data_IF_099469924811
#
_entry.id   IF_099469924811
#
_cell.length_a   1.000
_cell.length_b   1.000
_cell.length_c   1.000
_cell.angle_alpha   90.00
_cell.angle_beta   90.00
_cell.angle_gamma   90.00
#
_symmetry.space_group_name_H-M   'P 1'
#
loop_
_entity.id
_entity.type
_entity.pdbx_description
1 polymer ?
#
# COMPACT_ATOMS: atom_id res chain seq x y z
N UNK A 1 3.85 9.26 2.89
CA UNK A 1 4.42 8.94 1.55
C UNK A 1 5.05 7.39 1.72
N UNK A 2 4.81 6.53 1.08
CA UNK A 2 4.69 5.14 1.15
C UNK A 2 6.29 4.90 0.91
N UNK A 3 7.00 4.05 1.55
CA UNK A 3 7.99 3.15 0.98
C UNK A 3 7.80 2.34 -0.28
N UNK A 4 7.87 2.87 -1.23
CA UNK A 4 7.59 2.10 -2.35
C UNK A 4 8.22 0.59 -2.39
N UNK A 5 9.40 0.64 -2.42
CA UNK A 5 10.26 -0.60 -2.13
C UNK A 5 9.05 -2.12 -1.41
N UNK A 6 9.44 -1.76 -0.16
CA UNK A 6 8.88 -2.60 0.93
C UNK A 6 7.37 -2.38 0.44
N UNK A 7 6.50 -1.66 0.13
CA UNK A 7 5.29 -1.86 -0.25
C UNK A 7 5.34 -2.62 -1.30
N UNK A 8 6.03 -2.65 -2.50
CA UNK A 8 5.70 -3.45 -3.65
C UNK A 8 6.15 -4.73 -3.35
N UNK A 9 7.16 -5.13 -2.03
CA UNK A 9 7.39 -6.08 -1.78
C UNK A 9 6.40 -6.97 -1.47
N UNK A 10 5.52 -6.92 -0.20
CA UNK A 10 5.07 -6.84 0.85
C UNK A 10 3.40 -7.97 -0.16
N UNK A 11 3.52 -6.58 -1.73
CA UNK A 11 2.11 -7.02 -2.83
C UNK A 11 2.64 -7.82 -3.13
N UNK A 12 4.04 -8.49 -3.56
CA UNK A 12 4.47 -9.51 -4.67
C UNK A 12 4.17 -10.80 -3.56
N UNK A 13 4.62 -10.89 -2.09
CA UNK A 13 4.77 -11.99 -1.11
C UNK A 13 3.39 -12.30 -0.54
N UNK A 14 2.09 -11.26 -0.71
CA UNK A 14 0.86 -11.91 -0.76
C UNK A 14 0.69 -12.66 -1.85
N UNK A 15 1.20 -12.87 -3.08
CA UNK A 15 0.80 -13.59 -3.97
C UNK A 15 -1.13 -13.09 -4.68
N UNK A 16 -1.03 -11.96 -4.64
CA UNK A 16 -2.38 -11.35 -4.65
C UNK A 16 -2.15 -10.20 -5.74
N UNK A 17 -3.14 -10.57 -6.89
CA UNK A 17 -3.01 -9.39 -8.31
C UNK A 17 -3.13 -7.69 -7.67
N UNK A 18 -2.35 -7.28 -8.25
CA UNK A 18 -2.83 -5.31 -7.73
C UNK A 18 -4.28 -5.41 -8.67
N UNK A 19 -5.04 -6.07 -9.48
CA UNK A 19 -6.68 -5.57 -9.95
C UNK A 19 -7.15 -6.05 -9.06
N UNK A 20 -6.70 -7.02 -8.11
CA UNK A 20 -7.71 -7.15 -6.77
C UNK A 20 -7.42 -6.17 -5.42
N UNK A 21 -5.97 -5.96 -5.05
CA UNK A 21 -5.84 -5.10 -4.58
C UNK A 21 -6.60 -3.47 -4.74
N UNK A 22 -6.47 -3.20 -5.88
CA UNK A 22 -7.34 -2.18 -6.54
C UNK A 22 -8.83 -1.98 -6.20
N UNK A 23 -9.49 -2.91 -6.56
CA UNK A 23 -10.94 -3.03 -6.41
C UNK A 23 -11.05 -3.09 -5.07
N UNK A 24 -10.40 -3.37 -4.41
CA UNK A 24 -10.64 -3.51 -2.75
C UNK A 24 -10.85 -2.52 -2.40
N UNK A 25 -9.80 -1.42 -2.47
CA UNK A 25 -9.51 -0.18 -1.93
C UNK A 25 -10.65 1.15 -2.69
N UNK A 26 -11.33 0.31 -3.75
CA UNK A 26 -11.98 1.08 -4.64
C UNK A 26 -11.11 2.15 -5.29
N UNK A 27 -10.37 1.51 -6.13
CA UNK A 27 -9.61 2.41 -7.03
C UNK A 27 -9.53 1.42 -8.12
N UNK A 28 -9.29 2.40 -9.45
CA UNK A 28 -8.71 1.55 -10.71
C UNK A 28 -7.33 1.07 -10.68
N UNK A 29 -7.02 0.79 -11.29
CA UNK A 29 -5.38 -0.11 -11.36
C UNK A 29 -4.50 0.83 -11.53
N UNK A 30 -5.06 1.82 -12.47
CA UNK A 30 -3.76 2.76 -12.71
C UNK A 30 -3.65 4.31 -11.38
N UNK A 31 -5.36 4.59 -10.56
CA UNK A 31 -4.90 4.98 -9.22
C UNK A 31 -4.34 4.46 -8.19
N UNK A 32 -4.22 2.78 -8.09
CA UNK A 32 -3.50 2.33 -7.60
C UNK A 32 -2.18 2.55 -7.33
N UNK A 33 -2.10 2.09 -8.87
CA UNK A 33 -0.32 2.30 -9.48
C UNK A 33 0.27 3.71 -8.80
N UNK A 34 -0.67 4.77 -8.88
CA UNK A 34 -0.28 6.43 -9.11
C UNK A 34 0.12 5.97 -7.04
N UNK A 35 -0.99 5.71 -6.38
CA UNK A 35 -1.03 5.67 -4.92
C UNK A 35 0.32 4.77 -4.50
N UNK A 36 0.79 3.80 -5.20
CA UNK A 36 1.45 2.74 -4.51
C UNK A 36 3.51 3.62 -4.69
N UNK A 37 3.48 4.22 -6.03
CA UNK A 37 4.08 5.21 -6.45
C UNK A 37 4.48 6.38 -6.02
N UNK A 38 3.90 6.78 -5.17
CA UNK A 38 3.41 8.32 -4.47
C UNK A 38 3.04 9.50 -5.07
N UNK A 39 2.91 9.03 -6.53
CA UNK A 39 1.83 10.19 -7.63
C UNK A 39 0.83 10.60 -6.90
N UNK A 40 0.11 9.96 -5.88
CA UNK A 40 -0.76 10.05 -5.05
C UNK A 40 -0.99 9.73 -3.47
N UNK A 41 -1.43 10.05 -2.46
CA UNK A 41 -1.52 9.30 -1.63
C UNK A 41 -2.91 8.03 -1.03
N UNK A 42 -2.88 7.22 -0.59
CA UNK A 42 -3.60 6.51 0.22
C UNK A 42 -4.33 7.22 1.13
N UNK A 43 -5.81 7.06 1.24
CA UNK A 43 -6.91 7.20 2.49
C UNK A 43 -6.53 6.48 3.76
N UNK A 44 -6.80 6.89 4.85
CA UNK A 44 -6.46 5.88 5.84
C UNK A 44 -7.61 4.49 5.81
N UNK A 45 -8.39 4.74 5.47
CA UNK A 45 -9.24 3.84 4.91
C UNK A 45 -8.64 2.79 4.26
N UNK A 46 -8.43 3.05 3.23
CA UNK A 46 -7.48 2.77 2.33
C UNK A 46 -6.40 1.31 2.59
N UNK A 47 -5.34 1.96 3.53
CA UNK A 47 -4.20 1.77 3.87
C UNK A 47 -4.60 0.48 4.88
N UNK A 48 -6.05 0.60 6.11
CA UNK A 48 -6.03 0.27 6.55
C UNK A 48 -6.43 -1.72 5.75
N UNK A 49 -7.46 -1.71 5.10
CA UNK A 49 -7.68 -2.43 4.13
C UNK A 49 -6.17 -2.94 3.49
N UNK A 50 -5.72 -2.96 2.87
CA UNK A 50 -4.18 -2.96 2.55
C UNK A 50 -3.67 -3.62 3.22
N UNK A 51 -3.54 -3.08 4.65
CA UNK A 51 -3.14 -3.83 5.58
C UNK A 51 -3.43 -5.19 6.35
N UNK A 52 -4.74 -5.35 5.94
CA UNK A 52 -5.49 -6.49 6.45
C UNK A 52 -5.25 -7.62 5.38
N UNK A 53 -5.63 -7.02 3.37
CA UNK A 53 -5.02 -8.12 2.91
C UNK A 53 -3.31 -7.92 2.93
N UNK A 54 -2.51 -7.44 3.20
CA UNK A 54 -1.56 -8.42 3.11
C UNK A 54 -0.35 -8.84 4.39
N UNK A 55 -1.73 -8.88 5.50
CA UNK A 55 -1.15 -9.31 6.41
C UNK A 55 0.27 -8.60 7.37
N UNK A 56 -0.52 -7.05 7.36
CA UNK A 56 0.52 -5.94 7.91
C UNK A 56 -0.17 -5.93 9.26
N UNK A 57 0.23 -6.96 10.34
CA UNK A 57 -0.45 -6.44 11.54
C UNK A 57 0.54 -5.94 12.24
N UNK A 58 1.85 -5.31 12.15
CA UNK A 58 2.65 -4.65 13.42
C UNK A 58 2.16 -3.04 12.89
N UNK A 59 2.06 -2.01 14.09
CA UNK A 59 2.30 -0.62 13.94
C UNK A 59 3.49 -0.54 13.02
N UNK A 60 4.65 -0.99 13.64
CA UNK A 60 5.60 -0.42 12.83
C UNK A 60 6.12 -0.94 11.86
N UNK A 61 5.65 -1.88 11.44
CA UNK A 61 5.56 -2.37 9.95
C UNK A 61 4.69 -1.48 9.27
N UNK A 62 3.55 -1.02 9.37
CA UNK A 62 2.40 -0.67 8.63
C UNK A 62 2.99 1.22 8.58
N UNK A 63 3.72 1.63 9.66
CA UNK A 63 4.04 2.78 9.80
C UNK A 63 5.54 3.28 8.86
N UNK A 64 6.37 2.13 8.85
CA UNK A 64 7.26 1.62 7.79
C UNK A 64 7.10 1.79 6.56
N UNK A 65 6.12 1.10 6.04
CA UNK A 65 5.79 1.00 4.77
C UNK A 65 4.61 2.17 4.32
N UNK A 66 3.55 2.79 5.12
CA UNK A 66 2.59 3.88 4.51
C UNK A 66 3.09 5.37 5.07
N UNK A 67 3.87 5.22 6.06
CA UNK A 67 3.93 6.65 6.17
C UNK A 67 5.97 6.80 6.66
N UNK A 68 6.49 6.37 5.33
CA UNK A 68 7.76 6.89 5.69
C UNK A 68 8.29 8.30 5.47
N UNK A 69 9.05 8.42 5.91
CA UNK A 69 9.55 9.74 6.24
C UNK A 69 10.48 9.71 4.64
N UNK A 70 10.56 10.35 4.04
CA UNK A 70 11.50 11.07 2.89
C UNK A 70 12.84 12.31 3.31
N UNK A 71 13.52 11.99 2.43
CA UNK A 71 14.84 12.80 3.20
C UNK A 71 15.13 13.18 4.67
N UNK A 72 14.29 12.11 5.89
CA UNK A 72 14.91 12.64 6.95
C UNK A 72 16.73 12.02 7.07
#
# INVERSE_FOLDING_TARGET
MNNQELLEQKIKESGKKITFLAEKVGLSYAGFRNCVTNKAEFKASQIDILCDELHIDSLKERQGIFFAKSGA
#
